data_IF_692534444630
#
_entry.id   IF_692534444630
#
_cell.length_a   1.000
_cell.length_b   1.000
_cell.length_c   1.000
_cell.angle_alpha   90.00
_cell.angle_beta   90.00
_cell.angle_gamma   90.00
#
_symmetry.space_group_name_H-M   'P 1'
#
loop_
_entity.id
_entity.type
_entity.pdbx_description
1 polymer ?
#
# COMPACT_ATOMS: atom_id res chain seq x y z
N UNK A 1 12.83 -12.08 17.30
CA UNK A 1 11.85 -12.46 17.39
C UNK A 1 11.25 -13.64 18.31
N UNK A 2 10.10 -13.95 19.03
CA UNK A 2 10.03 -15.32 19.83
C UNK A 2 8.44 -15.59 19.29
N UNK A 3 8.16 -16.94 19.40
CA UNK A 3 6.54 -17.21 19.64
C UNK A 3 6.71 -17.06 20.90
N UNK A 4 5.31 -16.04 21.48
CA UNK A 4 4.72 -15.56 22.92
C UNK A 4 4.50 -16.36 23.62
N UNK A 5 4.76 -17.86 23.15
CA UNK A 5 4.36 -19.00 23.92
C UNK A 5 4.74 -18.40 25.82
N UNK A 6 4.03 -19.41 26.99
CA UNK A 6 3.90 -19.02 28.37
C UNK A 6 5.20 -18.72 28.87
N UNK A 7 6.00 -19.85 28.55
CA UNK A 7 7.46 -19.92 28.81
C UNK A 7 8.60 -18.76 28.35
N UNK A 8 8.24 -18.48 26.96
CA UNK A 8 8.67 -17.26 26.65
C UNK A 8 8.17 -15.56 26.88
N UNK A 9 7.12 -15.72 27.19
CA UNK A 9 6.00 -14.64 27.82
C UNK A 9 6.53 -14.11 29.22
N UNK A 10 7.58 -15.41 29.86
CA UNK A 10 7.16 -15.50 31.34
C UNK A 10 8.17 -14.02 32.01
N UNK A 11 7.91 -14.08 32.82
CA UNK A 11 8.42 -12.62 33.71
C UNK A 11 10.33 -13.05 33.76
N UNK A 12 10.62 -13.77 34.14
CA UNK A 12 11.66 -14.33 34.40
C UNK A 12 12.52 -14.01 32.81
N UNK A 13 11.93 -14.80 31.79
CA UNK A 13 12.34 -14.89 30.53
C UNK A 13 12.75 -13.27 30.19
N UNK A 14 11.76 -12.18 30.41
CA UNK A 14 11.75 -11.01 29.81
C UNK A 14 12.85 -9.69 30.12
N UNK A 15 13.01 -10.19 31.52
CA UNK A 15 14.07 -10.14 32.55
C UNK A 15 15.15 -10.09 31.73
N UNK A 16 15.35 -11.26 31.58
CA UNK A 16 16.52 -11.51 30.70
C UNK A 16 17.16 -11.51 29.34
N UNK A 17 16.42 -11.15 28.73
CA UNK A 17 16.12 -10.34 27.19
C UNK A 17 16.60 -8.88 27.25
N UNK A 18 15.64 -8.14 28.61
CA UNK A 18 15.78 -7.07 28.77
C UNK A 18 17.05 -6.72 29.36
N UNK A 19 18.00 -7.65 30.35
CA UNK A 19 19.51 -7.50 30.97
C UNK A 19 19.87 -7.65 29.81
N UNK A 20 19.94 -8.34 28.82
CA UNK A 20 20.80 -8.46 27.01
C UNK A 20 20.88 -7.35 26.02
N UNK A 21 20.00 -6.40 26.70
CA UNK A 21 19.29 -5.02 25.73
C UNK A 21 19.12 -5.91 24.44
N UNK A 22 18.09 -7.30 24.49
CA UNK A 22 18.10 -7.73 22.76
C UNK A 22 16.26 -6.97 22.41
N UNK A 23 16.49 -6.14 21.28
CA UNK A 23 14.82 -5.91 21.15
C UNK A 23 14.24 -6.73 20.91
N UNK A 24 13.21 -6.78 21.36
CA UNK A 24 11.84 -7.77 21.27
C UNK A 24 11.00 -7.01 20.10
N UNK A 25 10.60 -8.05 19.20
CA UNK A 25 9.55 -7.12 18.31
C UNK A 25 8.23 -7.72 18.84
N UNK A 26 6.96 -7.00 19.01
CA UNK A 26 6.18 -7.12 19.63
C UNK A 26 5.11 -8.03 18.22
N UNK A 27 5.05 -9.22 18.85
CA UNK A 27 4.78 -10.05 18.22
C UNK A 27 3.09 -11.01 18.89
N UNK A 28 2.58 -11.13 17.98
CA UNK A 28 0.91 -11.72 18.39
C UNK A 28 1.11 -12.89 18.43
N UNK A 29 0.23 -13.50 20.04
CA UNK A 29 0.46 -14.06 20.18
C UNK A 29 -0.44 -15.76 19.48
N UNK A 30 -0.31 -16.91 19.35
CA UNK A 30 -0.80 -17.64 18.49
C UNK A 30 -1.29 -17.67 17.24
N UNK A 31 0.00 -16.80 16.39
CA UNK A 31 -0.10 -16.98 15.09
C UNK A 31 1.43 -17.63 14.49
N UNK A 32 0.91 -19.26 14.56
CA UNK A 32 2.09 -20.14 13.79
C UNK A 32 2.29 -19.63 12.54
N UNK A 33 1.47 -19.64 11.66
CA UNK A 33 1.17 -18.98 10.46
C UNK A 33 2.37 -17.73 9.88
N UNK A 34 2.63 -17.21 10.97
CA UNK A 34 3.61 -15.68 10.42
C UNK A 34 5.19 -15.93 11.22
N UNK A 35 5.04 -17.21 11.88
CA UNK A 35 6.85 -17.54 12.56
C UNK A 35 7.44 -18.46 11.19
N UNK A 36 8.31 -18.03 10.44
CA UNK A 36 9.37 -17.95 9.75
C UNK A 36 10.17 -19.57 10.12
N UNK A 37 10.59 -20.00 11.56
CA UNK A 37 11.11 -21.20 11.87
C UNK A 37 9.70 -22.43 11.61
N UNK A 38 8.50 -22.27 11.45
CA UNK A 38 8.02 -23.34 11.39
C UNK A 38 7.91 -23.28 10.30
N UNK A 39 7.54 -22.34 9.22
CA UNK A 39 7.37 -22.57 7.85
C UNK A 39 9.44 -23.24 7.05
N UNK A 40 9.89 -22.60 7.90
CA UNK A 40 11.50 -23.40 7.03
C UNK A 40 11.37 -25.20 7.77
N UNK A 41 10.48 -25.62 8.57
CA UNK A 41 10.43 -26.79 9.34
C UNK A 41 9.57 -27.65 8.43
N UNK A 42 8.44 -26.77 7.39
CA UNK A 42 7.71 -27.77 7.29
C UNK A 42 8.29 -27.74 5.66
N UNK A 43 9.25 -26.55 5.18
CA UNK A 43 10.19 -27.35 3.99
C UNK A 43 11.19 -28.37 4.23
N UNK A 44 12.02 -28.27 5.47
CA UNK A 44 12.74 -29.05 5.79
C UNK A 44 12.23 -30.65 6.02
N UNK A 45 11.17 -30.64 6.66
CA UNK A 45 10.32 -31.95 6.87
C UNK A 45 10.38 -32.69 5.17
N UNK A 46 9.69 -32.07 4.36
CA UNK A 46 9.29 -32.46 2.81
C UNK A 46 10.23 -32.66 2.19
N UNK A 47 11.38 -31.86 2.27
CA UNK A 47 12.69 -32.42 2.14
C UNK A 47 13.15 -34.45 2.48
N UNK A 48 13.21 -34.23 3.57
CA UNK A 48 14.14 -35.33 3.99
C UNK A 48 13.13 -36.40 4.18
N UNK A 49 11.65 -36.61 3.91
CA UNK A 49 10.80 -37.32 3.51
C UNK A 49 10.06 -37.33 1.95
N UNK A 50 11.16 -36.40 1.42
CA UNK A 50 10.91 -37.15 0.00
C UNK A 50 10.93 -38.06 -0.73
N UNK A 51 9.90 -38.53 -1.31
CA UNK A 51 10.52 -39.98 -2.35
C UNK A 51 9.64 -40.96 -1.47
N UNK A 52 9.12 -40.71 -0.12
CA UNK A 52 8.80 -41.60 0.94
C UNK A 52 9.41 -41.79 1.55
N UNK A 53 10.81 -42.20 1.96
CA UNK A 53 11.98 -41.78 2.52
C UNK A 53 11.52 -42.29 3.95
N UNK A 54 11.92 -43.01 4.59
CA UNK A 54 11.34 -43.12 6.34
C UNK A 54 12.88 -43.48 7.02
N UNK A 55 12.75 -43.06 8.29
CA UNK A 55 14.08 -43.65 9.16
C UNK A 55 13.40 -44.28 9.95
N UNK A 56 14.27 -45.76 10.36
CA UNK A 56 13.75 -46.67 12.03
C UNK A 56 15.13 -46.04 13.14
N UNK A 57 16.09 -45.20 12.65
CA UNK A 57 16.70 -44.63 13.64
C UNK A 57 16.83 -43.66 13.98
N UNK A 58 16.94 -42.91 15.00
CA UNK A 58 17.20 -41.05 15.41
C UNK A 58 18.18 -40.99 14.95
N UNK A 59 19.46 -41.50 15.05
CA UNK A 59 20.83 -40.96 14.97
C UNK A 59 21.10 -40.48 12.79
N UNK A 60 20.11 -41.76 12.08
CA UNK A 60 20.07 -41.14 10.84
C UNK A 60 19.17 -40.49 10.37
N UNK A 61 17.92 -40.10 11.21
CA UNK A 61 17.32 -39.20 10.93
C UNK A 61 18.30 -37.91 11.26
N UNK A 62 18.87 -37.79 12.75
CA UNK A 62 19.49 -36.66 13.00
C UNK A 62 20.41 -35.69 11.94
N UNK A 63 21.28 -37.25 11.22
CA UNK A 63 22.11 -37.03 10.08
C UNK A 63 21.54 -36.11 8.83
N UNK A 64 20.27 -36.67 8.88
CA UNK A 64 19.24 -36.48 7.69
C UNK A 64 18.83 -34.68 7.62
N UNK A 65 18.72 -34.13 9.00
CA UNK A 65 18.12 -33.07 9.04
C UNK A 65 19.42 -31.96 9.65
N UNK A 66 20.33 -32.86 10.16
CA UNK A 66 21.70 -31.80 9.77
C UNK A 66 22.31 -31.32 8.28
N UNK A 67 22.25 -32.64 7.36
CA UNK A 67 22.27 -32.63 5.99
C UNK A 67 21.40 -31.93 5.55
N UNK A 68 20.01 -32.03 5.42
CA UNK A 68 18.94 -30.66 4.95
C UNK A 68 19.48 -29.59 5.35
N UNK A 69 19.42 -29.15 6.43
CA UNK A 69 20.01 -27.63 6.65
C UNK A 69 21.04 -27.16 5.94
N UNK A 70 22.26 -27.84 5.81
CA UNK A 70 23.16 -27.38 5.47
C UNK A 70 22.98 -27.03 3.79
N UNK A 71 22.28 -28.33 3.23
CA UNK A 71 22.05 -28.08 2.03
C UNK A 71 21.01 -27.05 1.23
N UNK A 72 20.18 -26.61 2.37
CA UNK A 72 19.37 -25.39 2.02
C UNK A 72 19.84 -23.85 1.65
N UNK A 73 19.39 -23.97 0.00
CA UNK A 73 19.86 -22.72 -0.23
C UNK A 73 19.16 -21.47 0.38
N UNK A 74 20.17 -20.39 0.65
CA UNK A 74 19.97 -19.34 1.51
C UNK A 74 18.76 -18.64 0.78
N UNK A 75 18.69 -18.44 -0.48
CA UNK A 75 17.56 -18.34 -1.25
C UNK A 75 16.11 -18.98 -0.58
N UNK A 76 15.85 -19.14 -0.58
CA UNK A 76 14.76 -19.88 0.27
C UNK A 76 14.28 -19.21 1.36
N UNK A 77 15.40 -18.95 2.38
CA UNK A 77 15.47 -18.10 3.68
C UNK A 77 15.01 -16.76 3.44
N UNK A 78 15.63 -16.46 2.25
CA UNK A 78 15.27 -14.59 2.20
C UNK A 78 13.95 -14.68 1.38
N UNK A 79 13.37 -15.41 0.47
CA UNK A 79 12.04 -15.84 -0.24
C UNK A 79 11.15 -16.19 1.43
N UNK A 80 11.15 -16.80 2.56
CA UNK A 80 10.67 -16.81 3.71
C UNK A 80 10.81 -15.49 4.41
N UNK A 81 11.56 -15.23 4.38
CA UNK A 81 11.58 -13.84 5.28
C UNK A 81 10.78 -12.74 4.69
N UNK A 82 10.90 -12.54 3.87
CA UNK A 82 10.07 -11.67 2.78
C UNK A 82 8.53 -11.82 2.64
N UNK A 83 7.99 -13.22 2.66
CA UNK A 83 6.65 -13.48 3.17
C UNK A 83 6.11 -13.16 4.36
N UNK A 84 7.12 -13.69 5.42
CA UNK A 84 6.72 -13.06 6.46
C UNK A 84 7.03 -11.62 6.95
N UNK A 85 7.56 -10.98 6.59
CA UNK A 85 7.26 -9.54 6.67
C UNK A 85 6.37 -8.94 5.54
N UNK A 86 5.57 -9.63 4.33
CA UNK A 86 4.62 -9.41 3.64
C UNK A 86 3.37 -9.36 4.62
N UNK A 87 3.33 -11.12 5.08
CA UNK A 87 2.18 -11.10 5.82
C UNK A 87 1.94 -10.53 7.04
N UNK A 88 3.17 -10.43 7.90
CA UNK A 88 3.21 -9.08 8.82
C UNK A 88 2.72 -8.21 8.74
N UNK A 89 3.16 -7.40 7.55
CA UNK A 89 2.31 -6.07 7.16
C UNK A 89 1.28 -6.16 7.12
N UNK A 90 0.40 -7.30 6.04
CA UNK A 90 -1.05 -7.32 5.35
C UNK A 90 -1.65 -7.74 7.33
N UNK A 91 -1.33 -8.11 8.30
CA UNK A 91 -1.74 -8.65 9.42
C UNK A 91 -2.20 -7.24 10.24
N UNK A 92 -1.11 -6.86 10.16
CA UNK A 92 -0.85 -4.98 10.63
C UNK A 92 -2.02 -4.37 9.95
N UNK A 93 -2.10 -4.31 8.68
CA UNK A 93 -2.97 -3.34 7.90
C UNK A 93 -4.14 -3.92 7.83
N UNK A 94 -4.68 -5.05 8.36
CA UNK A 94 -6.21 -6.21 8.38
C UNK A 94 -6.49 -5.50 9.73
N UNK A 95 -5.42 -5.22 10.57
CA UNK A 95 -5.84 -4.75 11.82
C UNK A 95 -6.20 -3.50 12.17
N UNK A 96 -5.64 -2.36 11.12
CA UNK A 96 -5.89 -1.43 10.99
C UNK A 96 -7.04 -1.10 10.27
N UNK A 97 -7.65 -2.21 9.57
CA UNK A 97 -8.79 -1.98 9.14
C UNK A 97 -9.75 -2.21 10.04
N UNK A 98 -9.45 -2.94 11.13
CA UNK A 98 -10.53 -4.12 11.79
C UNK A 98 -10.99 -2.81 13.35
N UNK A 99 -10.11 -2.45 13.80
CA UNK A 99 -9.94 -1.22 14.54
C UNK A 99 -10.03 0.09 13.98
N UNK A 100 -11.56 0.46 13.85
CA UNK A 100 -12.04 1.28 13.31
C UNK A 100 -10.85 3.12 13.53
N UNK A 101 -10.08 3.24 12.43
CA UNK A 101 -9.66 4.52 13.05
C UNK A 101 -10.76 5.51 13.48
N UNK A 102 -10.02 6.26 14.45
CA UNK A 102 -10.70 7.56 14.81
C UNK A 102 -10.98 8.19 13.71
N UNK A 103 -12.34 8.85 13.69
CA UNK A 103 -13.09 9.46 12.43
C UNK A 103 -12.66 10.61 11.82
N UNK A 104 -11.93 11.32 12.64
CA UNK A 104 -10.54 11.79 11.84
C UNK A 104 -9.56 11.66 10.94
N UNK A 105 -9.09 10.57 11.23
CA UNK A 105 -8.03 9.66 10.03
C UNK A 105 -8.82 9.14 9.02
N UNK A 106 -9.94 8.72 9.16
CA UNK A 106 -10.68 8.52 7.79
C UNK A 106 -11.49 9.78 6.95
N UNK A 107 -12.07 10.46 7.72
CA UNK A 107 -12.47 11.77 6.50
C UNK A 107 -10.98 12.55 5.88
N UNK A 108 -9.55 12.42 7.02
CA UNK A 108 -8.34 13.33 6.50
C UNK A 108 -8.20 12.46 5.36
N UNK A 109 -8.16 11.32 5.44
CA UNK A 109 -7.89 10.13 4.27
C UNK A 109 -9.23 10.25 2.60
N UNK A 110 -10.03 10.77 3.08
CA UNK A 110 -11.13 10.94 2.19
C UNK A 110 -10.92 11.91 1.57
N UNK A 111 -10.64 13.37 2.43
CA UNK A 111 -10.41 14.51 1.72
C UNK A 111 -9.01 14.37 0.76
N UNK A 112 -8.06 14.00 1.55
CA UNK A 112 -6.86 13.64 0.99
C UNK A 112 -7.12 12.99 -0.61
N UNK A 113 -7.51 11.80 -0.69
CA UNK A 113 -8.11 11.08 -2.14
C UNK A 113 -8.84 12.02 -3.22
N UNK A 114 -9.79 12.75 -2.32
CA UNK A 114 -10.49 14.25 -2.90
C UNK A 114 -9.46 15.01 -3.54
N UNK A 115 -8.77 15.61 -3.16
CA UNK A 115 -7.84 16.78 -3.28
C UNK A 115 -6.76 16.26 -4.33
N UNK A 116 -6.45 14.72 -4.25
CA UNK A 116 -5.19 14.19 -4.80
C UNK A 116 -6.22 13.89 -6.17
N UNK A 117 -7.91 12.96 -6.01
CA UNK A 117 -8.61 13.70 -7.64
C UNK A 117 -8.04 15.10 -8.58
N UNK A 118 -8.27 16.24 -7.55
CA UNK A 118 -8.24 17.46 -8.39
C UNK A 118 -6.87 17.30 -8.44
N UNK A 119 -5.57 17.46 -7.89
CA UNK A 119 -4.64 18.27 -8.12
C UNK A 119 -3.85 17.44 -9.11
N UNK A 120 -4.11 15.82 -9.36
CA UNK A 120 -3.41 15.15 -10.84
C UNK A 120 -4.02 15.93 -12.00
N UNK A 121 -5.07 15.87 -12.34
CA UNK A 121 -4.96 16.42 -13.82
C UNK A 121 -4.78 18.02 -13.94
N UNK A 122 -4.66 18.55 -13.07
CA UNK A 122 -3.68 20.02 -12.97
C UNK A 122 -2.50 19.59 -13.48
N UNK A 123 -1.97 18.82 -12.22
CA UNK A 123 -0.59 18.50 -12.46
C UNK A 123 0.41 18.37 -14.23
N UNK A 124 -0.60 17.29 -14.09
CA UNK A 124 -0.34 16.39 -15.76
C UNK A 124 -0.77 17.95 -16.59
N UNK A 125 -1.54 18.79 -16.82
CA UNK A 125 -1.91 19.78 -17.54
C UNK A 125 -0.89 20.88 -16.97
N UNK A 126 -0.13 21.16 -16.07
CA UNK A 126 0.63 21.92 -16.09
C UNK A 126 1.96 21.11 -16.55
N UNK A 127 2.38 19.71 -16.36
CA UNK A 127 3.19 19.17 -16.50
C UNK A 127 3.70 18.88 -18.85
N UNK A 128 2.49 19.24 -18.65
CA UNK A 128 2.15 18.98 -20.28
C UNK A 128 2.70 19.96 -21.43
N UNK A 129 1.87 21.35 -20.58
CA UNK A 129 2.32 22.82 -20.89
C UNK A 129 3.85 22.79 -20.72
N UNK A 130 4.43 22.48 -20.12
CA UNK A 130 5.99 23.26 -20.32
C UNK A 130 6.91 21.94 -20.59
N UNK A 131 6.61 20.84 -21.37
CA UNK A 131 7.02 20.10 -22.25
C UNK A 131 6.72 20.63 -23.42
N UNK A 132 5.50 20.71 -23.63
CA UNK A 132 5.26 21.84 -25.20
C UNK A 132 6.09 22.98 -25.18
N UNK A 133 6.25 24.05 -24.09
CA UNK A 133 6.63 24.87 -23.99
C UNK A 133 8.39 24.63 -24.38
N UNK A 134 9.14 23.60 -23.81
CA UNK A 134 10.20 23.52 -23.99
C UNK A 134 10.46 22.77 -25.33
N UNK A 135 9.69 22.00 -25.71
CA UNK A 135 9.73 21.90 -27.19
C UNK A 135 9.64 23.01 -28.27
N UNK A 136 8.88 23.39 -27.98
CA UNK A 136 8.81 25.14 -28.87
C UNK A 136 10.05 25.83 -29.21
N UNK A 137 11.09 26.17 -27.14
CA UNK A 137 11.77 26.52 -27.48
C UNK A 137 13.34 26.21 -27.57
N UNK A 138 13.13 24.51 -27.84
CA UNK A 138 14.00 23.75 -28.30
C UNK A 138 14.15 23.45 -30.13
N UNK A 139 12.93 24.02 -30.35
CA UNK A 139 12.36 24.07 -31.79
C UNK A 139 12.87 25.51 -32.51
N UNK A 140 12.76 26.88 -31.87
CA UNK A 140 12.88 28.07 -32.38
C UNK A 140 14.27 27.59 -32.18
N UNK A 141 15.56 27.24 -31.16
CA UNK A 141 16.69 27.41 -31.46
C UNK A 141 17.26 26.84 -32.15
N UNK A 142 16.80 25.38 -32.67
CA UNK A 142 17.61 24.61 -33.50
C UNK A 142 17.00 25.06 -35.04
N UNK A 143 15.92 25.35 -35.43
CA UNK A 143 15.13 25.48 -36.72
C UNK A 143 15.29 26.94 -36.94
N UNK A 144 15.27 27.95 -36.35
CA UNK A 144 14.74 29.54 -36.46
C UNK A 144 16.16 30.15 -36.51
N UNK A 145 17.27 29.99 -35.76
CA UNK A 145 18.31 30.71 -35.96
C UNK A 145 18.48 31.98 -35.21
N UNK A 146 16.61 32.51 -34.26
CA UNK A 146 16.60 34.10 -33.79
C UNK A 146 17.31 33.68 -32.50
N UNK A 147 17.24 34.96 -32.45
CA UNK A 147 18.01 35.00 -30.81
C UNK A 147 16.62 35.25 -30.02
N UNK A 148 16.27 34.56 -28.27
CA UNK A 148 15.35 34.62 -27.69
C UNK A 148 14.99 36.35 -27.49
N UNK A 149 13.83 36.35 -27.61
CA UNK A 149 13.00 37.63 -26.96
C UNK A 149 12.69 38.59 -28.58
N UNK A 150 13.42 38.44 -29.26
CA UNK A 150 13.48 39.49 -30.76
C UNK A 150 12.65 38.69 -31.62
N UNK A 151 11.33 37.79 -31.37
CA UNK A 151 10.96 36.68 -32.95
C UNK A 151 9.40 37.57 -33.13
N UNK A 152 9.82 38.27 -34.49
CA UNK A 152 7.63 38.77 -34.68
C UNK A 152 7.76 37.62 -35.57
N UNK A 153 7.63 36.56 -35.01
CA UNK A 153 7.20 35.14 -36.23
C UNK A 153 5.92 34.61 -35.78
N UNK A 154 5.00 33.36 -36.41
CA UNK A 154 3.99 32.83 -35.68
C UNK A 154 4.62 32.05 -34.61
N UNK A 155 5.81 31.97 -34.00
CA UNK A 155 6.28 31.55 -33.23
C UNK A 155 5.57 32.01 -31.60
N UNK A 156 6.02 33.57 -32.01
CA UNK A 156 5.49 34.34 -30.53
C UNK A 156 4.06 34.30 -29.86
N UNK A 157 3.15 34.39 -30.91
CA UNK A 157 1.71 33.81 -31.24
C UNK A 157 1.36 32.82 -30.20
N UNK A 158 2.39 31.60 -30.63
CA UNK A 158 2.15 30.19 -29.49
C UNK A 158 2.50 30.20 -28.52
N UNK A 159 3.30 31.03 -27.96
CA UNK A 159 3.61 30.75 -26.53
C UNK A 159 2.79 31.82 -25.90
N UNK A 160 2.18 33.00 -26.38
CA UNK A 160 0.96 33.90 -26.28
C UNK A 160 -0.10 33.09 -25.69
N UNK A 161 -0.43 32.30 -26.84
CA UNK A 161 -2.01 31.43 -26.65
C UNK A 161 -1.44 30.55 -25.17
N UNK A 162 -0.51 29.81 -25.76
CA UNK A 162 0.08 29.03 -24.24
C UNK A 162 -0.20 29.76 -22.88
N UNK A 163 0.46 30.49 -22.88
CA UNK A 163 0.30 31.48 -21.71
C UNK A 163 -1.03 31.43 -21.27
N UNK A 164 -1.64 32.44 -22.36
CA UNK A 164 -3.25 33.05 -22.28
C UNK A 164 -4.03 31.43 -21.74
N UNK A 165 -3.75 30.37 -22.15
CA UNK A 165 -4.81 29.12 -22.36
C UNK A 165 -4.27 28.61 -21.03
N UNK A 166 -2.81 28.69 -19.83
CA UNK A 166 -2.70 28.43 -18.50
C UNK A 166 -3.45 28.94 -17.63
N UNK A 167 -3.79 30.79 -18.34
CA UNK A 167 -4.21 31.51 -17.06
C UNK A 167 -5.73 31.15 -16.80
N UNK A 168 -6.17 31.09 -17.86
CA UNK A 168 -7.53 30.61 -18.10
C UNK A 168 -7.96 28.78 -17.58
N UNK A 169 -7.10 28.15 -17.85
CA UNK A 169 -7.02 26.65 -17.24
C UNK A 169 -7.66 26.54 -15.96
N UNK A 170 -6.78 27.07 -15.54
CA UNK A 170 -7.21 27.19 -13.39
C UNK A 170 -8.57 27.49 -13.48
N UNK A 171 -9.18 28.33 -14.03
CA UNK A 171 -10.42 29.22 -13.62
C UNK A 171 -11.74 28.16 -14.49
N UNK A 172 -11.33 27.79 -15.26
CA UNK A 172 -12.00 27.04 -16.18
C UNK A 172 -12.61 25.60 -15.62
N UNK A 173 -11.36 25.05 -15.00
CA UNK A 173 -11.15 23.33 -13.88
C UNK A 173 -11.61 23.71 -12.71
N UNK A 174 -11.70 25.10 -12.36
CA UNK A 174 -12.61 24.94 -10.66
C UNK A 174 -13.78 25.38 -11.27
N UNK A 175 -14.42 26.15 -12.36
CA UNK A 175 -15.73 26.42 -12.33
C UNK A 175 -16.25 25.38 -12.83
N UNK A 176 -15.51 24.04 -14.07
CA UNK A 176 -16.36 23.04 -14.37
C UNK A 176 -16.61 22.22 -13.40
N UNK A 177 -16.04 22.12 -12.58
CA UNK A 177 -15.56 20.83 -11.60
C UNK A 177 -16.57 21.62 -10.27
N UNK A 178 -17.32 23.07 -9.97
CA UNK A 178 -18.07 22.99 -9.02
C UNK A 178 -19.13 22.33 -8.79
N UNK A 179 -19.14 21.83 -7.65
CA UNK A 179 -21.14 20.96 -7.54
C UNK A 179 -21.69 21.96 -7.51
N UNK A 180 -22.16 23.35 -7.66
CA UNK A 180 -23.34 23.95 -8.59
C UNK A 180 -23.03 23.57 -10.04
N UNK A 181 -21.97 23.53 -11.03
CA UNK A 181 -21.83 22.84 -12.00
C UNK A 181 -22.38 21.24 -12.35
N UNK A 182 -22.21 20.11 -11.35
CA UNK A 182 -22.42 18.93 -10.87
C UNK A 182 -24.27 18.37 -11.72
N UNK A 183 -24.69 19.27 -10.66
CA UNK A 183 -26.51 19.41 -10.59
C UNK A 183 -27.01 19.89 -12.37
N UNK A 184 -26.24 20.56 -12.74
CA UNK A 184 -26.27 21.50 -14.19
C UNK A 184 -26.16 19.81 -15.23
N UNK A 185 -25.49 19.48 -15.13
CA UNK A 185 -24.52 18.27 -15.61
C UNK A 185 -25.52 16.98 -15.81
N UNK A 186 -26.16 16.76 -14.76
CA UNK A 186 -26.82 15.41 -14.45
C UNK A 186 -25.66 14.37 -13.85
N UNK A 187 -24.65 14.64 -13.53
CA UNK A 187 -23.63 13.94 -13.57
C UNK A 187 -23.94 12.79 -12.46
N UNK A 188 -24.10 12.04 -12.59
CA UNK A 188 -24.43 11.03 -11.56
C UNK A 188 -23.59 10.63 -10.47
N UNK A 189 -23.79 10.77 -9.34
CA UNK A 189 -22.47 10.67 -8.10
C UNK A 189 -22.74 9.03 -8.08
N UNK A 190 -21.54 8.61 -8.47
CA UNK A 190 -20.93 7.13 -8.34
C UNK A 190 -20.97 6.93 -6.65
N UNK A 191 -20.68 7.88 -5.67
CA UNK A 191 -20.90 7.67 -4.51
C UNK A 191 -22.56 7.49 -3.84
N UNK A 192 -23.18 7.99 -4.69
CA UNK A 192 -24.56 7.61 -4.16
C UNK A 192 -24.87 6.07 -4.38
N UNK A 193 -24.43 5.35 -5.39
CA UNK A 193 -24.83 4.03 -5.55
C UNK A 193 -24.04 3.04 -4.48
N UNK A 194 -22.91 3.49 -3.71
CA UNK A 194 -22.72 2.62 -2.97
C UNK A 194 -23.14 3.03 -1.89
N UNK A 195 -23.74 4.19 -1.38
CA UNK A 195 -25.18 4.69 -0.29
C UNK A 195 -26.21 4.31 -0.39
N UNK A 196 -26.85 3.21 -1.28
CA UNK A 196 -28.12 3.31 -1.47
C UNK A 196 -29.01 2.57 -0.85
N UNK A 197 -28.55 1.51 0.59
CA UNK A 197 -29.26 1.15 1.66
C UNK A 197 -28.81 1.64 2.84
N UNK A 198 -28.64 2.62 3.40
CA UNK A 198 -28.72 3.17 4.84
C UNK A 198 -30.13 3.05 5.47
N UNK A 199 -30.96 3.03 5.25
CA UNK A 199 -32.09 2.39 5.50
C UNK A 199 -32.13 1.28 6.17
N UNK A 200 -31.79 0.19 4.84
CA UNK A 200 -31.86 -1.54 5.02
C UNK A 200 -30.71 -1.61 5.68
N UNK A 201 -29.17 -0.95 5.98
CA UNK A 201 -28.11 -1.40 6.95
C UNK A 201 -28.66 -0.96 8.09
N UNK A 202 -28.84 -0.01 9.03
CA UNK A 202 -29.81 0.28 10.00
C UNK A 202 -30.47 -0.59 10.80
N UNK A 203 -32.04 -1.29 10.38
CA UNK A 203 -32.58 -2.48 10.90
C UNK A 203 -31.81 -4.11 10.87
N UNK A 204 -30.36 -4.01 9.93
CA UNK A 204 -29.32 -5.21 9.89
C UNK A 204 -28.56 -5.26 11.48
N UNK A 205 -28.19 -3.81 11.30
CA UNK A 205 -27.51 -3.93 12.52
C UNK A 205 -28.23 -3.92 13.86
N UNK A 206 -29.59 -3.54 13.98
CA UNK A 206 -30.18 -3.34 15.06
C UNK A 206 -30.56 -4.95 15.20
N UNK A 207 -30.60 -5.35 14.41
CA UNK A 207 -31.64 -7.03 14.52
C UNK A 207 -29.96 -7.73 14.96
N UNK A 208 -29.05 -7.67 14.23
CA UNK A 208 -27.80 -8.83 15.12
C UNK A 208 -27.54 -8.38 16.13
N UNK A 209 -27.48 -7.12 16.96
CA UNK A 209 -27.37 -6.87 18.25
C UNK A 209 -28.75 -7.42 19.43
N UNK A 210 -29.82 -7.23 18.74
CA UNK A 210 -31.06 -7.70 19.65
C UNK A 210 -30.66 -9.68 19.24
N UNK A 211 -30.09 -10.46 18.51
CA UNK A 211 -29.63 -11.65 18.60
C UNK A 211 -28.63 -12.10 19.38
N UNK A 212 -27.36 -10.43 19.66
CA UNK A 212 -26.65 -11.16 20.62
C UNK A 212 -26.97 -10.90 22.16
N UNK A 213 -28.13 -10.30 22.44
CA UNK A 213 -28.50 -9.95 23.33
C UNK A 213 -29.71 -11.48 23.98
N UNK A 214 -29.85 -12.10 23.38
CA UNK A 214 -30.97 -13.47 23.85
C UNK A 214 -29.99 -14.51 23.69
#
# INVERSE_FOLDING_TARGET
MQDNASVHASKSTIQWINSRNIPLLDWQACSPDLDPIENFWGILVRQIYRDGRQFNNVEKLREAIVAAWYNSDPGILKNLALTVILSFNKSLYSKRHRTQMQLTNRYQIDENVRTGRYLIPVAVNDLLTKVVHIGLLLYSVIFTNIPLGMDTTHLSHAYDLLTAYQRIFFGLALTIRSEKFDHILKRTKRAARAVEDPSTAAPHYFNELNRMWQ
#
